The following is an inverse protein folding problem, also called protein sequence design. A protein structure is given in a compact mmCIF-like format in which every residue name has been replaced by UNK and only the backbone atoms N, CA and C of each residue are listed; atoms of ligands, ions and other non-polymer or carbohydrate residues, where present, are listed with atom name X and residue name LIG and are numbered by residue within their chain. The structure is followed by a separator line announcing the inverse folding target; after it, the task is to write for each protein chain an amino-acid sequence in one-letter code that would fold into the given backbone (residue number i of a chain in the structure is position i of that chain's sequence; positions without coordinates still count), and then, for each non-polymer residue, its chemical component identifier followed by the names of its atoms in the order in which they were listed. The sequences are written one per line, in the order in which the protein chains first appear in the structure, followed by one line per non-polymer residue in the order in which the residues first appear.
data_IF_364852074957
#
_entry.id   IF_364852074957
#
_cell.length_a   1.000
_cell.length_b   1.000
_cell.length_c   1.000
_cell.angle_alpha   90.00
_cell.angle_beta   90.00
_cell.angle_gamma   90.00
#
_symmetry.space_group_name_H-M   'P 1'
#
loop_
_entity.id
_entity.type
_entity.pdbx_description
1 polymer ?
#
# COMPACT_ATOMS: atom_id res chain seq x y z
N UNK A 1 -12.71 -34.90 9.63
CA UNK A 1 -11.09 -35.49 10.13
C UNK A 1 -10.66 -34.30 10.53
N UNK A 2 -10.10 -34.33 11.69
CA UNK A 2 -9.06 -33.63 12.59
C UNK A 2 -9.02 -31.65 12.60
N UNK A 3 -10.17 -31.15 13.02
CA UNK A 3 -10.13 -29.91 13.46
C UNK A 3 -8.94 -29.17 14.78
N UNK A 4 -8.59 -30.21 15.49
CA UNK A 4 -7.98 -30.28 17.19
C UNK A 4 -6.88 -29.95 17.08
N UNK A 5 -5.79 -30.04 15.91
CA UNK A 5 -4.30 -29.48 16.48
C UNK A 5 -3.53 -28.75 15.47
N UNK A 6 -4.36 -27.25 14.76
CA UNK A 6 -3.58 -26.71 13.75
C UNK A 6 -2.47 -25.54 14.65
N UNK A 7 -3.41 -25.49 16.04
CA UNK A 7 -2.40 -24.10 16.81
C UNK A 7 -0.89 -24.54 16.98
N UNK A 8 -0.24 -26.03 17.10
CA UNK A 8 1.43 -26.09 16.93
C UNK A 8 2.10 -25.60 15.62
N UNK A 9 0.96 -25.91 14.34
CA UNK A 9 1.83 -25.91 13.15
C UNK A 9 1.83 -23.58 12.83
N UNK A 10 0.56 -23.57 13.63
CA UNK A 10 0.89 -21.67 13.58
C UNK A 10 1.91 -21.24 14.04
N UNK A 11 1.88 -21.42 15.39
CA UNK A 11 3.04 -21.14 16.50
C UNK A 11 4.49 -21.48 15.74
N UNK A 12 4.41 -22.97 14.90
CA UNK A 12 5.74 -23.37 14.58
C UNK A 12 5.87 -22.00 13.48
N UNK A 13 4.71 -21.96 12.56
CA UNK A 13 5.25 -21.01 11.47
C UNK A 13 5.34 -19.00 11.74
N UNK A 14 4.60 -18.63 12.83
CA UNK A 14 4.76 -17.44 13.21
C UNK A 14 6.33 -17.12 13.86
N UNK A 15 7.25 -18.44 14.74
CA UNK A 15 8.68 -18.44 15.39
C UNK A 15 9.28 -18.51 14.03
N UNK A 16 8.65 -19.27 13.13
CA UNK A 16 9.77 -19.50 11.63
C UNK A 16 9.62 -17.75 10.75
N UNK A 17 8.62 -17.11 10.99
CA UNK A 17 8.94 -15.72 10.27
C UNK A 17 9.48 -14.39 10.93
N UNK A 18 9.16 -14.52 12.60
CA UNK A 18 9.86 -13.98 13.49
C UNK A 18 11.48 -14.23 12.98
N UNK A 19 12.09 -15.15 13.11
CA UNK A 19 13.22 -15.84 12.86
C UNK A 19 13.95 -16.26 11.57
N UNK A 20 13.35 -15.62 10.24
CA UNK A 20 13.67 -15.61 9.16
C UNK A 20 14.62 -14.53 9.07
N UNK A 21 14.55 -13.34 9.40
CA UNK A 21 15.42 -12.00 8.82
C UNK A 21 16.34 -12.10 9.38
N UNK A 22 16.70 -12.99 10.89
CA UNK A 22 18.13 -12.82 11.75
C UNK A 22 18.85 -13.90 10.99
N UNK A 23 18.14 -14.99 10.39
CA UNK A 23 18.79 -16.63 9.50
C UNK A 23 19.05 -15.58 8.20
N UNK A 24 18.51 -14.92 7.59
CA UNK A 24 18.84 -14.08 5.96
C UNK A 24 19.74 -13.03 6.10
N UNK A 25 20.10 -12.60 7.58
CA UNK A 25 20.95 -11.39 7.67
C UNK A 25 22.16 -11.92 7.96
N UNK A 26 22.23 -13.37 8.02
CA UNK A 26 23.97 -13.60 8.02
C UNK A 26 24.67 -14.01 6.61
N UNK A 27 23.11 -14.71 5.51
CA UNK A 27 23.84 -14.68 4.27
C UNK A 27 23.98 -13.53 3.85
N UNK A 28 23.58 -12.37 4.08
CA UNK A 28 23.60 -11.17 3.74
C UNK A 28 22.43 -10.31 3.81
N UNK A 29 22.03 -8.78 3.49
CA UNK A 29 20.98 -8.22 3.54
C UNK A 29 20.36 -7.83 2.35
N UNK A 30 20.67 -8.61 1.47
CA UNK A 30 20.00 -8.38 0.16
C UNK A 30 18.61 -9.87 0.45
N UNK A 31 19.00 -10.91 1.28
CA UNK A 31 18.31 -11.85 0.97
C UNK A 31 17.40 -11.42 1.97
N UNK A 32 17.53 -10.72 3.21
CA UNK A 32 16.30 -9.78 3.72
C UNK A 32 15.61 -8.57 3.51
N UNK A 33 15.87 -7.78 2.36
CA UNK A 33 15.32 -7.15 1.39
C UNK A 33 14.46 -7.90 0.65
N UNK A 34 14.88 -9.14 -0.34
CA UNK A 34 13.75 -9.99 -0.69
C UNK A 34 12.81 -9.98 -0.40
N UNK A 35 12.79 -10.86 1.16
CA UNK A 35 12.16 -10.89 2.10
C UNK A 35 10.73 -9.65 1.98
N UNK A 36 11.55 -8.49 2.62
CA UNK A 36 10.69 -7.17 2.69
C UNK A 36 9.96 -7.18 1.60
N UNK A 37 10.25 -6.93 0.01
CA UNK A 37 9.65 -6.87 -0.71
C UNK A 37 8.61 -7.84 -1.01
N UNK A 38 8.75 -9.11 -1.04
CA UNK A 38 7.58 -10.27 -0.58
C UNK A 38 6.68 -10.35 0.38
N UNK A 39 7.14 -9.26 1.34
CA UNK A 39 5.48 -9.11 2.34
C UNK A 39 5.36 -7.74 2.16
N UNK A 40 5.99 -6.97 1.44
CA UNK A 40 5.00 -5.73 0.60
C UNK A 40 3.94 -6.02 -0.28
N UNK A 41 4.75 -7.48 -1.09
CA UNK A 41 3.45 -7.44 -2.40
C UNK A 41 2.24 -8.40 -1.59
N UNK A 42 2.91 -9.11 -0.35
CA UNK A 42 1.43 -9.23 0.33
C UNK A 42 0.82 -8.21 0.61
N UNK A 43 0.63 -7.30 1.45
CA UNK A 43 0.55 -6.12 1.45
C UNK A 43 -0.87 -5.54 0.25
N UNK A 44 -0.27 -5.85 -0.86
CA UNK A 44 -0.35 -5.06 -2.05
C UNK A 44 -1.90 -6.04 -2.17
N UNK A 45 -0.94 -6.94 -2.29
CA UNK A 45 -2.43 -8.36 -2.70
C UNK A 45 -3.53 -8.40 -2.25
N UNK A 46 -3.08 -8.02 -0.76
CA UNK A 46 -4.20 -8.27 0.34
C UNK A 46 -5.34 -7.17 0.25
N UNK A 47 -5.17 -6.05 -0.35
CA UNK A 47 -5.42 -4.67 -0.55
C UNK A 47 -6.33 -4.81 -1.92
N UNK A 48 -5.72 -5.20 -2.99
CA UNK A 48 -6.65 -5.60 -4.20
C UNK A 48 -7.49 -6.70 -4.16
N UNK A 49 -7.30 -7.45 -3.01
CA UNK A 49 -8.16 -8.95 -3.24
C UNK A 49 -9.91 -8.03 -2.51
N UNK A 50 -9.75 -7.10 -1.76
CA UNK A 50 -11.06 -6.13 -1.36
C UNK A 50 -11.94 -5.84 -2.65
N UNK A 51 -11.20 -5.67 -3.53
CA UNK A 51 -11.62 -4.98 -4.94
C UNK A 51 -12.34 -6.50 -5.96
N UNK A 52 -11.12 -6.51 -6.16
CA UNK A 52 -11.08 -8.10 -7.50
C UNK A 52 -11.39 -9.52 -6.42
N UNK A 53 -11.09 -10.06 -5.39
CA UNK A 53 -11.70 -11.17 -4.70
C UNK A 53 -13.21 -10.97 -3.94
N UNK A 54 -13.33 -9.61 -3.64
CA UNK A 54 -15.07 -9.70 -2.46
C UNK A 54 -15.54 -9.17 -3.27
N UNK A 55 -15.34 -7.86 -4.23
CA UNK A 55 -16.87 -7.37 -5.07
C UNK A 55 -16.21 -7.84 -6.19
N UNK A 56 -15.60 -8.38 -7.35
CA UNK A 56 -15.54 -9.01 -7.80
C UNK A 56 -15.16 -8.00 -9.00
N UNK A 57 -14.47 -7.02 -9.03
CA UNK A 57 -14.06 -5.91 -9.84
C UNK A 57 -12.67 -5.66 -10.37
N UNK A 58 -12.40 -6.17 -11.80
CA UNK A 58 -11.36 -6.07 -12.29
C UNK A 58 -10.56 -5.08 -12.25
N UNK A 59 -9.74 -4.84 -11.47
CA UNK A 59 -8.74 -3.59 -11.29
C UNK A 59 -7.02 -3.71 -11.70
N UNK A 60 -7.03 -3.73 -12.75
CA UNK A 60 -5.81 -3.36 -13.43
C UNK A 60 -4.80 -2.12 -13.14
N UNK A 61 -5.32 -1.20 -12.45
CA UNK A 61 -4.57 0.15 -12.17
C UNK A 61 -4.66 0.65 -10.95
N UNK A 62 -3.95 -0.58 -10.10
CA UNK A 62 -4.19 -0.85 -8.42
C UNK A 62 -2.76 -0.15 -8.24
N UNK A 63 -1.69 -0.05 -9.47
CA UNK A 63 -0.37 0.57 -9.03
C UNK A 63 -0.50 2.38 -8.78
N UNK A 64 -1.30 2.67 -9.60
CA UNK A 64 -1.76 4.30 -9.08
C UNK A 64 -1.83 4.30 -7.44
N UNK A 65 -3.17 4.12 -6.98
CA UNK A 65 -3.20 3.95 -5.66
C UNK A 65 -1.61 3.62 -4.61
N UNK A 66 -0.35 2.48 -5.63
CA UNK A 66 0.43 2.35 -4.27
C UNK A 66 1.23 3.76 -4.94
N UNK A 67 1.17 4.45 -5.93
CA UNK A 67 1.99 5.30 -6.21
C UNK A 67 1.61 6.72 -5.64
N UNK A 68 -0.08 7.21 -5.18
CA UNK A 68 -0.05 7.77 -4.42
C UNK A 68 -0.09 7.77 -3.40
N UNK A 69 0.57 6.85 -2.57
CA UNK A 69 0.75 6.54 -1.03
C UNK A 69 2.35 7.07 -0.92
N UNK A 70 2.96 6.14 -2.20
CA UNK A 70 4.66 6.93 -2.16
C UNK A 70 4.57 8.35 -2.19
N UNK A 71 4.29 8.78 -3.25
CA UNK A 71 4.13 9.78 -3.05
C UNK A 71 3.66 11.11 -1.82
N UNK A 72 2.72 10.55 -1.79
CA UNK A 72 2.24 11.37 -0.16
C UNK A 72 3.50 11.50 0.76
N UNK A 73 3.89 10.00 1.39
CA UNK A 73 5.16 9.62 1.86
C UNK A 73 6.35 10.72 1.26
N UNK A 74 6.70 10.32 0.32
CA UNK A 74 7.78 11.44 -0.33
C UNK A 74 7.95 12.48 -0.12
N UNK A 75 6.52 13.16 -0.37
CA UNK A 75 6.83 14.62 -0.48
C UNK A 75 6.74 15.29 1.22
N UNK A 76 5.82 14.44 2.08
CA UNK A 76 5.69 14.91 3.62
C UNK A 76 7.31 14.69 4.19
N UNK A 77 8.34 14.00 3.39
CA UNK A 77 8.59 13.06 4.64
C UNK A 77 10.52 13.16 3.82
N UNK A 78 10.54 13.90 3.23
CA UNK A 78 11.74 14.22 2.26
C UNK A 78 11.82 16.48 1.95
N UNK A 79 12.84 17.09 1.97
CA UNK A 79 12.84 18.73 2.20
C UNK A 79 12.36 18.79 0.76
N UNK A 80 11.53 18.02 -0.41
CA UNK A 80 11.60 18.51 -1.41
C UNK A 80 10.07 19.34 -1.80
N UNK A 81 9.38 18.87 -0.86
CA UNK A 81 8.09 20.11 -0.81
C UNK A 81 8.60 21.16 0.18
N UNK A 82 9.61 21.77 1.09
CA UNK A 82 10.18 22.83 1.49
C UNK A 82 10.70 23.40 0.30
N UNK A 83 11.25 23.03 -0.39
CA UNK A 83 12.06 23.49 -1.55
C UNK A 83 11.12 24.27 -2.76
N UNK A 84 10.05 23.74 -2.92
CA UNK A 84 9.00 23.67 -3.94
C UNK A 84 8.12 25.11 -3.14
N UNK A 85 7.74 25.16 -1.69
CA UNK A 85 6.80 25.75 -1.84
C UNK A 85 7.10 26.75 -0.32
N UNK A 86 7.93 28.44 -0.91
CA UNK A 86 8.80 28.35 0.25
C UNK A 86 8.01 29.16 1.38
N UNK A 87 6.35 29.63 1.24
CA UNK A 87 5.58 29.50 2.09
C UNK A 87 5.28 28.58 3.47
N UNK A 88 5.08 27.12 2.71
CA UNK A 88 5.42 26.45 3.70
C UNK A 88 6.86 26.05 4.91
N UNK A 89 7.55 26.32 3.98
CA UNK A 89 8.83 26.50 4.35
C UNK A 89 9.05 27.28 5.79
N UNK A 90 8.25 28.42 5.61
CA UNK A 90 8.27 29.69 6.55
C UNK A 90 7.48 29.32 7.85
N UNK A 91 6.25 28.60 7.62
CA UNK A 91 5.61 27.76 8.37
C UNK A 91 5.76 26.64 9.44
N UNK A 92 6.84 25.76 8.42
CA UNK A 92 7.35 24.55 9.38
C UNK A 92 9.13 24.50 9.00
N UNK A 93 9.94 25.20 9.73
CA UNK A 93 11.43 25.29 9.59
C UNK A 93 11.91 24.34 9.88
N UNK A 94 11.77 23.51 10.09
CA UNK A 94 12.53 22.19 10.41
C UNK A 94 11.59 21.05 9.57
N UNK A 95 10.79 21.23 8.41
CA UNK A 95 10.16 20.32 8.11
C UNK A 95 8.93 19.43 8.57
N UNK A 96 8.26 18.70 7.40
CA UNK A 96 7.19 18.15 7.80
C UNK A 96 8.07 16.67 8.19
N UNK A 97 9.17 16.06 8.87
CA UNK A 97 9.35 14.94 9.41
C UNK A 97 8.38 14.62 10.06
N UNK A 98 7.60 14.13 9.60
CA UNK A 98 6.04 13.53 10.20
C UNK A 98 5.98 12.26 11.18
N UNK A 99 6.12 11.75 11.85
CA UNK A 99 5.79 10.78 12.20
C UNK A 99 5.18 9.55 11.78
N UNK A 100 5.33 8.36 11.58
CA UNK A 100 4.69 7.44 10.18
C UNK A 100 3.54 7.63 10.76
N UNK A 101 2.98 7.71 12.56
CA UNK A 101 1.34 7.41 12.81
C UNK A 101 0.64 8.62 12.26
N UNK A 102 1.01 9.92 11.73
CA UNK A 102 0.00 10.59 10.83
C UNK A 102 0.16 10.30 9.72
N UNK A 103 1.27 10.01 9.01
CA UNK A 103 1.40 9.78 7.48
C UNK A 103 0.22 8.59 7.05
N UNK A 104 0.63 7.39 8.14
CA UNK A 104 -0.38 6.38 7.23
C UNK A 104 -1.77 6.52 7.67
N UNK A 105 -2.52 7.08 8.27
CA UNK A 105 -4.00 7.73 8.38
C UNK A 105 -4.14 8.36 7.50
N UNK A 106 -3.25 9.66 6.59
CA UNK A 106 -3.31 10.22 5.87
C UNK A 106 -3.27 9.88 4.32
N UNK A 107 -2.55 8.80 4.22
CA UNK A 107 -2.11 7.60 2.99
C UNK A 107 -3.30 7.25 2.99
N UNK A 108 -4.12 6.36 3.78
CA UNK A 108 -5.07 5.44 4.12
C UNK A 108 -6.42 6.59 3.61
N UNK A 109 -6.43 7.44 4.40
CA UNK A 109 -7.42 8.91 3.46
C UNK A 109 -7.45 8.96 2.26
N UNK A 110 -6.01 9.83 1.44
CA UNK A 110 -6.03 10.17 0.70
C UNK A 110 -6.24 9.15 -0.70
N UNK A 111 -5.50 8.03 -0.38
CA UNK A 111 -5.57 7.03 -1.24
C UNK A 111 -7.36 6.28 -1.25
N UNK A 112 -7.91 6.48 -0.49
CA UNK A 112 -9.32 5.95 -0.60
C UNK A 112 -10.36 6.58 -0.82
N UNK A 113 -9.77 7.95 -1.01
CA UNK A 113 -10.68 9.35 -1.34
C UNK A 113 -10.25 9.40 -3.05
N UNK A 114 -9.05 9.31 -3.41
CA UNK A 114 -8.57 8.90 -5.02
C UNK A 114 -9.08 7.24 -5.52
N UNK A 115 -9.41 6.70 -4.80
CA UNK A 115 -10.42 5.36 -5.40
C UNK A 115 -11.44 5.53 -4.94
N UNK A 116 -11.91 6.27 -4.27
CA UNK A 116 -13.68 6.57 -4.63
C UNK A 116 -13.59 7.38 -5.42
N UNK A 117 -12.90 8.74 -5.82
CA UNK A 117 -12.71 9.46 -6.89
C UNK A 117 -12.94 8.66 -8.73
N UNK A 118 -12.24 7.65 -8.45
CA UNK A 118 -11.73 6.77 -10.19
C UNK A 118 -12.90 5.82 -9.98
N UNK A 119 -13.35 4.99 -8.92
CA UNK A 119 -14.67 3.99 -8.87
C UNK A 119 -15.83 4.63 -9.41
N UNK A 120 -15.78 6.20 -8.84
CA UNK A 120 -17.47 6.90 -9.54
C UNK A 120 -17.55 6.75 -10.90
N UNK A 121 -16.82 7.39 -11.73
CA UNK A 121 -16.95 7.13 -12.99
C UNK A 121 -16.98 5.63 -13.36
N UNK A 122 -15.96 4.74 -13.22
CA UNK A 122 -15.71 3.49 -13.72
C UNK A 122 -17.26 2.27 -13.36
N UNK A 123 -18.06 2.96 -12.17
CA UNK A 123 -18.74 1.89 -11.94
C UNK A 123 -19.83 1.68 -13.12
N UNK A 124 -20.37 2.91 -14.18
CA UNK A 124 -20.86 2.56 -15.25
C UNK A 124 -20.19 1.21 -16.44
N UNK A 125 -19.16 0.83 -15.70
CA UNK A 125 -18.45 -0.26 -16.75
C UNK A 125 -18.27 -1.16 -16.08
N UNK A 126 -18.63 -2.53 -17.30
CA UNK A 126 -18.52 -3.98 -16.27
C UNK A 126 -17.64 -4.66 -16.90
N UNK A 127 -17.22 -5.88 -15.90
CA UNK A 127 -16.17 -6.92 -16.46
C UNK A 127 -14.78 -6.32 -17.46
N UNK A 128 -14.13 -6.35 -18.55
CA UNK A 128 -13.24 -6.42 -19.33
C UNK A 128 -13.61 -4.73 -20.00
N UNK A 129 -14.32 -3.73 -19.67
CA UNK A 129 -14.72 -2.47 -20.17
C UNK A 129 -14.12 -1.70 -18.56
N UNK A 130 -14.55 -2.30 -17.62
CA UNK A 130 -13.39 -1.77 -16.38
C UNK A 130 -12.45 -2.06 -15.98
N UNK A 131 -11.75 -3.30 -16.47
CA UNK A 131 -10.37 -3.41 -16.77
C UNK A 131 -9.45 -2.21 -17.44
N UNK A 132 -10.17 -2.03 -18.71
CA UNK A 132 -9.16 -1.21 -19.73
C UNK A 132 -9.52 -0.20 -19.30
N UNK A 133 -10.26 0.30 -18.17
CA UNK A 133 -10.50 1.91 -18.12
C UNK A 133 -9.38 2.30 -17.02
N UNK A 134 -9.34 0.91 -15.71
CA UNK A 134 -8.37 1.14 -14.87
C UNK A 134 -6.99 0.97 -14.96
N UNK A 135 -6.62 0.23 -15.99
CA UNK A 135 -5.18 0.41 -16.91
C UNK A 135 -5.09 1.37 -17.31
N UNK A 136 -5.99 2.14 -18.35
CA UNK A 136 -5.65 3.84 -18.48
C UNK A 136 -5.33 4.99 -17.52
N UNK A 137 -5.97 4.08 -15.97
CA UNK A 137 -6.21 5.43 -15.11
C UNK A 137 -4.84 4.67 -14.19
N UNK A 138 -4.09 4.12 -14.50
CA UNK A 138 -2.81 3.33 -13.79
C UNK A 138 -1.26 4.50 -14.64
N UNK A 139 -1.83 4.38 -15.87
CA UNK A 139 -1.05 4.60 -16.64
C UNK A 139 -1.16 6.39 -16.98
N UNK A 140 -2.18 7.08 -16.81
CA UNK A 140 -2.64 8.64 -16.49
C UNK A 140 -1.47 8.41 -15.26
N UNK A 141 -1.92 8.23 -14.33
CA UNK A 141 -1.18 8.32 -12.94
C UNK A 141 0.22 8.52 -13.42
N UNK A 142 0.80 7.54 -14.17
CA UNK A 142 2.51 7.71 -13.99
C UNK A 142 3.14 8.91 -15.29
N UNK A 143 2.09 8.78 -15.64
CA UNK A 143 2.75 10.06 -16.79
C UNK A 143 1.96 10.90 -16.21
N UNK A 144 1.05 11.47 -15.39
CA UNK A 144 1.10 12.91 -14.38
C UNK A 144 2.00 12.47 -13.56
N UNK A 145 2.43 12.00 -13.09
CA UNK A 145 3.29 11.86 -11.91
C UNK A 145 4.95 12.21 -12.39
N UNK A 146 4.95 11.85 -14.49
CA UNK A 146 6.65 12.08 -14.67
C UNK A 146 6.44 13.60 -14.97
N UNK A 147 4.95 14.17 -15.35
CA UNK A 147 4.91 15.29 -15.90
C UNK A 147 4.43 16.44 -15.05
N UNK A 148 4.56 15.80 -13.59
CA UNK A 148 4.48 17.21 -12.22
C UNK A 148 5.65 17.71 -11.77
N UNK A 149 6.52 17.82 -12.59
CA UNK A 149 7.78 18.90 -12.55
C UNK A 149 7.48 20.37 -13.07
N UNK A 150 6.15 20.95 -13.77
CA UNK A 150 5.78 21.92 -14.31
C UNK A 150 4.26 21.77 -14.02
N UNK A 151 3.70 22.99 -13.73
CA UNK A 151 4.49 24.57 -13.42
C UNK A 151 4.69 24.81 -12.34
N UNK A 152 4.58 23.39 -11.28
CA UNK A 152 5.09 23.59 -9.73
C UNK A 152 5.87 22.38 -9.64
N UNK A 153 7.26 22.45 -8.95
CA UNK A 153 7.85 21.05 -9.15
C UNK A 153 7.93 19.90 -8.17
N UNK A 154 6.38 19.43 -7.84
CA UNK A 154 5.84 18.39 -7.15
C UNK A 154 6.29 17.04 -7.10
N UNK A 155 6.89 16.64 -8.22
CA UNK A 155 7.35 15.41 -8.16
C UNK A 155 8.44 14.91 -8.91
N UNK A 156 9.36 15.91 -9.33
CA UNK A 156 10.81 15.82 -9.40
C UNK A 156 11.01 15.21 -11.07
N UNK A 157 9.22 14.51 -11.54
CA UNK A 157 9.52 14.00 -12.47
C UNK A 157 9.97 13.00 -13.17
N UNK A 158 10.73 12.33 -14.01
CA UNK A 158 11.85 11.12 -13.99
C UNK A 158 12.75 11.08 -13.20
N UNK A 159 13.35 12.25 -12.51
CA UNK A 159 14.20 12.08 -11.35
C UNK A 159 13.70 11.45 -9.89
N UNK A 160 12.44 11.82 -9.81
CA UNK A 160 11.91 11.39 -8.21
C UNK A 160 12.21 12.28 -7.42
N UNK A 161 11.91 11.58 -6.14
CA UNK A 161 11.73 12.03 -4.96
C UNK A 161 13.09 11.19 -3.88
N UNK A 162 14.19 11.70 -3.65
CA UNK A 162 15.40 11.31 -2.31
C UNK A 162 15.41 12.05 -1.65
N UNK A 163 16.11 11.07 -0.69
CA UNK A 163 16.37 11.65 0.58
C UNK A 163 14.99 11.61 1.56
N UNK A 164 14.14 10.64 1.09
CA UNK A 164 13.31 10.45 1.92
C UNK A 164 13.90 9.59 3.43
N UNK A 165 12.98 10.35 4.40
CA UNK A 165 13.64 9.88 5.82
C UNK A 165 13.08 8.65 6.34
N UNK A 166 14.06 7.58 6.81
CA UNK A 166 13.64 6.67 7.54
C UNK A 166 12.37 6.62 8.35
N UNK A 167 11.68 5.62 8.53
CA UNK A 167 10.64 5.19 9.44
C UNK A 167 10.94 5.66 11.16
N UNK A 168 10.80 6.40 11.65
CA UNK A 168 11.11 6.77 13.12
C UNK A 168 9.55 5.87 14.14
N UNK A 169 9.86 5.12 14.72
CA UNK A 169 8.45 4.91 15.77
C UNK A 169 9.09 5.11 17.33
N UNK A 170 8.42 5.89 17.87
CA UNK A 170 8.74 5.75 19.63
C UNK A 170 10.37 6.11 20.39
N UNK A 171 11.16 6.85 19.22
CA UNK A 171 12.65 7.25 19.04
C UNK A 171 13.95 6.34 18.33
N UNK A 172 13.26 5.26 17.66
CA UNK A 172 13.69 4.07 17.26
C UNK A 172 13.77 4.68 15.59
N UNK A 173 14.97 5.11 15.00
CA UNK A 173 15.26 4.97 13.46
C UNK A 173 15.41 3.84 12.94
N UNK A 174 14.81 3.52 11.77
CA UNK A 174 14.39 2.54 11.51
C UNK A 174 15.92 2.55 9.89
N UNK A 175 16.03 3.60 9.98
CA UNK A 175 17.47 3.75 8.70
C UNK A 175 19.02 3.26 9.19
N UNK A 176 18.96 3.50 10.70
CA UNK A 176 20.12 2.96 11.61
C UNK A 176 19.64 1.44 12.17
N UNK A 177 21.29 0.71 12.21
CA UNK A 177 21.25 -0.49 12.58
C UNK A 177 21.34 -0.25 14.07
N UNK A 178 20.29 -0.88 14.71
CA UNK A 178 19.86 -1.32 16.36
C UNK A 178 21.11 -2.23 16.73
N UNK A 179 22.12 -1.46 17.69
CA UNK A 179 23.23 -2.63 18.39
C UNK A 179 22.27 -2.98 19.86
N UNK A 180 22.14 -4.40 20.18
CA UNK A 180 21.81 -5.07 21.02
C UNK A 180 23.34 -5.59 21.65
N UNK A 181 23.53 -4.98 22.56
CA UNK A 181 25.18 -5.54 23.28
C UNK A 181 25.91 -6.16 21.87
N UNK A 182 26.51 -7.25 21.93
CA UNK A 182 27.51 -7.87 21.01
C UNK A 182 26.42 -8.28 19.56
N UNK A 183 24.84 -7.85 19.38
CA UNK A 183 24.48 -8.25 18.42
C UNK A 183 23.78 -7.11 17.54
N UNK A 184 24.20 -6.88 16.09
CA UNK A 184 24.00 -5.56 15.53
C UNK A 184 22.54 -5.97 14.45
N UNK A 185 21.16 -6.02 14.85
CA UNK A 185 20.08 -5.62 14.21
C UNK A 185 20.24 -4.63 12.82
N UNK A 186 20.18 -5.24 11.75
CA UNK A 186 20.64 -4.08 10.45
C UNK A 186 19.25 -3.47 10.51
N UNK A 187 19.03 -2.49 9.59
CA UNK A 187 17.77 -1.41 9.53
C UNK A 187 16.95 -2.37 8.76
N UNK A 188 17.55 -3.10 7.38
CA UNK A 188 16.48 -3.91 6.52
C UNK A 188 15.61 -4.95 7.36
N UNK A 189 16.50 -5.57 8.66
CA UNK A 189 15.73 -6.32 9.43
C UNK A 189 14.98 -5.62 10.03
N UNK A 190 15.15 -4.62 10.68
CA UNK A 190 13.75 -3.98 11.20
C UNK A 190 12.78 -3.15 10.33
N UNK A 191 13.06 -3.15 9.00
CA UNK A 191 11.68 -3.22 8.03
C UNK A 191 11.39 -4.30 7.58
N UNK A 192 11.88 -5.73 8.12
CA UNK A 192 10.95 -6.95 7.98
C UNK A 192 10.09 -6.72 9.19
N UNK A 193 10.23 -6.20 10.50
CA UNK A 193 9.51 -6.66 11.36
C UNK A 193 8.40 -5.76 11.57
N UNK A 194 8.44 -3.94 10.74
CA UNK A 194 7.56 -3.37 10.81
C UNK A 194 6.59 -3.80 9.81
N UNK A 195 6.89 -4.63 8.32
CA UNK A 195 6.33 -4.95 7.44
C UNK A 195 5.89 -5.85 7.87
N UNK A 196 5.70 -6.85 8.69
CA UNK A 196 5.42 -7.88 9.19
C UNK A 196 4.35 -8.09 10.24
N UNK A 197 4.54 -6.99 10.65
CA UNK A 197 3.33 -6.64 11.90
C UNK A 197 2.30 -5.94 10.91
N UNK A 198 2.47 -4.80 10.07
CA UNK A 198 1.27 -4.36 9.16
C UNK A 198 0.96 -5.74 8.33
N UNK A 199 1.38 -6.94 7.97
CA UNK A 199 0.91 -7.87 7.03
C UNK A 199 0.08 -8.71 8.02
N UNK A 200 0.23 -8.86 9.17
CA UNK A 200 -0.68 -9.17 10.50
C UNK A 200 -2.03 -8.62 10.34
N UNK A 201 -1.62 -7.05 10.26
CA UNK A 201 -2.99 -6.25 11.15
C UNK A 201 -3.75 -6.16 9.40
N UNK A 202 -3.01 -6.47 8.13
CA UNK A 202 -3.95 -5.95 6.90
C UNK A 202 -4.64 -7.47 6.99
N UNK A 203 -4.07 -8.92 7.44
CA UNK A 203 -5.00 -9.54 7.37
C UNK A 203 -6.49 -10.08 8.54
N UNK A 204 -5.55 -9.40 9.46
CA UNK A 204 -6.92 -9.40 10.62
C UNK A 204 -8.18 -8.13 10.27
N UNK A 205 -7.68 -6.97 9.63
CA UNK A 205 -8.76 -6.03 9.04
C UNK A 205 -9.28 -6.97 7.85
N UNK A 206 -8.79 -7.76 6.44
CA UNK A 206 -9.12 -8.08 5.53
C UNK A 206 -9.93 -9.42 6.66
N UNK A 207 -9.83 -10.33 7.19
CA UNK A 207 -10.55 -11.36 7.34
C UNK A 207 -11.94 -10.50 8.23
N UNK A 208 -12.03 -9.56 9.09
CA UNK A 208 -12.71 -8.84 10.11
C UNK A 208 -13.93 -8.19 8.99
N UNK A 209 -13.46 -7.72 7.62
CA UNK A 209 -13.65 -6.80 6.78
C UNK A 209 -15.14 -8.24 6.09
N UNK A 210 -14.40 -9.06 5.36
CA UNK A 210 -15.13 -9.97 4.90
C UNK A 210 -16.43 -10.56 5.67
N UNK A 211 -16.16 -10.87 6.99
CA UNK A 211 -16.99 -11.47 8.13
C UNK A 211 -18.00 -9.89 8.46
N UNK A 212 -17.79 -9.05 7.71
CA UNK A 212 -18.51 -7.75 8.08
C UNK A 212 -19.99 -7.14 7.41
N UNK A 213 -20.54 -6.61 7.58
CA UNK A 213 -22.22 -6.81 6.67
C UNK A 213 -22.13 -6.46 5.33
N UNK A 214 -21.06 -5.33 5.47
CA UNK A 214 -20.39 -4.42 4.44
C UNK A 214 -19.32 -5.87 3.04
N UNK A 215 -18.48 -6.64 3.78
CA UNK A 215 -17.74 -7.31 3.06
C UNK A 215 -19.28 -8.19 2.06
N UNK A 216 -20.05 -9.24 2.84
CA UNK A 216 -21.27 -9.85 2.56
C UNK A 216 -21.70 -9.51 1.44
N UNK A 217 -22.37 -8.13 2.12
CA UNK A 217 -22.94 -7.50 0.67
C UNK A 217 -22.40 -7.27 -0.53
N UNK A 218 -20.62 -7.23 -0.66
CA UNK A 218 -19.99 -7.30 -1.65
C UNK A 218 -20.08 -8.80 -2.28
N UNK A 219 -20.06 -9.48 -1.43
CA UNK A 219 -19.93 -11.20 -1.98
C UNK A 219 -21.69 -11.63 -2.60
N UNK A 220 -22.23 -10.71 -2.19
CA UNK A 220 -24.10 -10.86 -3.09
C UNK A 220 -23.64 -9.94 -3.72
N UNK A 221 -23.02 -9.15 -4.23
CA UNK A 221 -23.05 -8.27 -5.49
C UNK A 221 -22.07 -8.85 -6.55
N UNK A 222 -21.27 -9.78 -6.15
CA UNK A 222 -20.41 -10.32 -6.96
C UNK A 222 -21.26 -11.52 -7.83
N UNK A 223 -21.87 -11.95 -7.26
CA UNK A 223 -22.70 -13.20 -7.39
C UNK A 223 -23.95 -12.96 -8.41
N UNK A 224 -24.62 -11.65 -8.12
CA UNK A 224 -25.80 -11.44 -8.86
C UNK A 224 -25.93 -9.86 -8.72
N UNK A 225 -25.65 -8.97 -9.12
CA UNK A 225 -25.33 -7.33 -8.87
C UNK A 225 -27.58 -7.05 -9.14
N UNK A 226 -27.96 -7.56 -10.04
CA UNK A 226 -29.45 -7.27 -10.29
C UNK A 226 -30.52 -7.56 -9.32
N UNK A 227 -29.81 -8.94 -8.45
CA UNK A 227 -30.54 -9.56 -7.31
C UNK A 227 -30.41 -8.59 -5.98
N UNK A 228 -29.03 -8.13 -6.05
CA UNK A 228 -28.91 -7.41 -5.07
C UNK A 228 -29.70 -6.09 -4.96
N UNK A 229 -29.06 -5.72 -6.16
CA UNK A 229 -30.55 -4.63 -6.23
C UNK A 229 -32.04 -4.60 -5.93
N UNK A 230 -32.33 -5.71 -6.33
CA UNK A 230 -33.78 -5.70 -5.98
C UNK A 230 -33.91 -5.92 -4.07
N UNK A 231 -33.13 -6.46 -3.81
CA UNK A 231 -33.19 -6.88 -1.97
C UNK A 231 -32.69 -5.35 -1.71
N UNK A 232 -32.85 -4.16 -2.45
CA UNK A 232 -32.73 -2.71 -1.77
C UNK A 232 -31.05 -2.65 -1.05
N UNK A 233 -29.89 -3.15 -1.57
CA UNK A 233 -28.84 -3.14 -1.68
C UNK A 233 -28.52 -1.77 -2.65
N UNK A 234 -27.63 -0.64 -2.16
CA UNK A 234 -27.22 0.06 -2.87
C UNK A 234 -26.13 0.26 -3.24
N UNK A 235 -25.54 -0.76 -4.65
CA UNK A 235 -24.57 -1.60 -5.23
C UNK A 235 -23.95 -0.33 -5.34
N UNK A 236 -23.74 0.98 -5.98
CA UNK A 236 -23.45 1.91 -6.57
C UNK A 236 -22.23 1.93 -5.37
N UNK A 237 -22.99 2.62 -4.13
CA UNK A 237 -21.91 3.18 -2.94
C UNK A 237 -20.88 1.94 -2.06
N UNK A 238 -21.44 0.31 -2.05
CA UNK A 238 -20.90 -0.46 -1.43
C UNK A 238 -19.73 -0.57 -2.61
N UNK A 239 -19.86 -0.68 -4.31
CA UNK A 239 -18.57 -0.83 -4.96
C UNK A 239 -17.49 0.15 -4.86
N UNK A 240 -18.29 1.96 -4.15
CA UNK A 240 -17.37 3.03 -4.33
C UNK A 240 -16.40 2.45 -3.20
N UNK A 241 -16.87 1.55 -2.27
CA UNK A 241 -16.27 1.50 -0.89
C UNK A 241 -14.91 0.54 -1.06
N UNK A 242 -15.66 -0.45 -1.99
CA UNK A 242 -14.83 -1.44 -2.50
C UNK A 242 -13.09 -0.76 -3.00
N UNK A 243 -13.21 0.18 -4.03
CA UNK A 243 -12.32 0.71 -4.48
C UNK A 243 -11.58 1.86 -3.40
N UNK A 244 -12.43 2.49 -2.84
CA UNK A 244 -11.95 3.14 -1.19
C UNK A 244 -11.46 2.17 -0.46
N UNK A 245 -11.65 1.65 0.08
CA UNK A 245 -11.08 0.29 1.13
C UNK A 245 -10.11 -0.82 0.49
N UNK A 246 -9.27 -0.93 -0.81
CA UNK A 246 -8.87 -1.23 -1.81
C UNK A 246 -7.77 -0.31 -2.06
N UNK A 247 -8.23 1.01 -2.49
CA UNK A 247 -6.86 1.80 -3.17
C UNK A 247 -6.25 2.25 -1.56
N UNK A 248 -6.54 2.01 -0.20
CA UNK A 248 -6.57 3.12 1.40
C UNK A 248 -5.48 1.58 1.27
N UNK A 249 -5.48 0.58 1.58
CA UNK A 249 -4.01 -0.85 1.68
C UNK A 249 -2.89 -0.30 0.84
N UNK A 250 -3.25 -0.34 -0.82
CA UNK A 250 -2.25 0.10 -2.16
C UNK A 250 -1.89 1.87 -1.13
N UNK A 251 -2.17 2.80 -1.03
CA UNK A 251 -1.28 3.62 -0.41
C UNK A 251 -0.49 3.66 0.92
N UNK A 252 -1.37 2.39 1.44
CA UNK A 252 -0.36 2.46 3.08
C UNK A 252 0.92 2.30 2.17
N UNK A 253 0.47 0.87 1.72
CA UNK A 253 1.62 -0.03 0.81
C UNK A 253 2.93 0.64 -0.21
N UNK A 254 2.30 2.14 -0.39
CA UNK A 254 2.99 2.95 -0.84
C UNK A 254 4.28 3.68 0.00
N UNK A 255 3.45 4.36 1.26
CA UNK A 255 4.26 4.50 2.25
C UNK A 255 5.03 3.99 2.74
N UNK A 256 4.93 2.72 2.85
CA UNK A 256 5.67 1.87 3.19
C UNK A 256 7.03 1.84 2.01
N UNK A 257 6.55 1.46 1.18
CA UNK A 257 7.79 1.23 -0.06
C UNK A 257 8.70 2.75 -0.46
N UNK A 258 8.02 3.30 -0.37
CA UNK A 258 9.00 5.50 0.25
C UNK A 258 9.82 5.23 1.28
N UNK A 259 9.46 4.49 2.06
CA UNK A 259 9.88 4.64 3.43
C UNK A 259 11.47 3.73 3.34
N UNK A 260 10.94 2.61 3.30
CA UNK A 260 12.11 1.23 3.04
C UNK A 260 13.03 1.74 1.77
N UNK A 261 12.53 2.31 0.72
CA UNK A 261 13.78 2.77 -0.40
C UNK A 261 14.16 3.73 -0.50
N UNK A 262 13.68 4.90 0.40
CA UNK A 262 14.43 6.16 0.46
C UNK A 262 14.14 7.27 -0.86
N UNK A 263 13.77 6.85 -1.47
CA UNK A 263 13.34 6.64 -3.01
C UNK A 263 12.03 6.51 -3.91
N UNK A 264 11.67 7.84 -4.40
CA UNK A 264 10.18 6.85 -5.52
C UNK A 264 10.24 7.83 -6.76
N UNK A 265 10.53 7.12 -7.92
CA UNK A 265 10.03 7.58 -8.99
C UNK A 265 8.85 6.97 -10.10
N UNK A 266 8.48 8.06 -10.91
CA UNK A 266 7.26 7.21 -11.64
C UNK A 266 7.55 6.19 -12.30
N UNK A 267 8.94 5.69 -12.90
CA UNK A 267 8.79 4.18 -13.48
C UNK A 267 8.66 2.97 -12.78
N UNK A 268 9.07 3.22 -11.01
CA UNK A 268 8.85 2.30 -9.73
C UNK A 268 7.06 1.78 -9.47
N UNK A 269 6.21 2.41 -10.78
CA UNK A 269 4.81 2.25 -10.59
C UNK A 269 3.93 1.73 -12.41
N UNK A 270 4.98 0.70 -12.65
CA UNK A 270 4.43 0.83 -14.11
C UNK A 270 3.57 -0.68 -14.04
N UNK A 271 2.95 -0.95 -15.55
CA UNK A 271 1.55 -1.61 -15.45
C UNK A 271 2.05 -2.85 -15.22
N UNK A 272 3.63 -3.76 -15.08
CA UNK A 272 4.00 -4.75 -15.11
C UNK A 272 3.54 -4.88 -13.66
N UNK A 273 4.68 -4.02 -13.06
CA UNK A 273 4.02 -4.31 -11.50
C UNK A 273 2.50 -4.43 -11.23
N UNK A 274 1.65 -3.68 -11.75
CA UNK A 274 0.08 -4.25 -11.31
C UNK A 274 -0.24 -4.68 -11.91
N UNK A 275 0.17 -6.06 -13.19
CA UNK A 275 -0.32 -7.45 -13.42
C UNK A 275 0.51 -8.48 -12.22
N UNK A 276 1.27 -7.71 -11.66
CA UNK A 276 2.37 -8.81 -10.91
C UNK A 276 1.44 -9.29 -9.79
N UNK A 277 0.98 -7.75 -9.21
CA UNK A 277 -0.19 -7.71 -7.84
C UNK A 277 -1.67 -8.55 -7.80
N UNK A 278 -2.38 -8.58 -9.57
CA UNK A 278 -3.12 -9.03 -9.77
C UNK A 278 -2.80 -10.69 -10.05
N UNK A 279 -2.00 -10.83 -10.83
CA UNK A 279 -1.88 -12.31 -10.74
C UNK A 279 -1.40 -13.16 -9.17
N UNK A 280 -1.10 -12.16 -7.97
CA UNK A 280 -0.94 -12.99 -6.81
C UNK A 280 -2.53 -13.51 -5.85
N UNK A 281 -3.82 -12.55 -6.63
CA UNK A 281 -4.84 -12.30 -6.30
C UNK A 281 -6.16 -13.41 -6.63
#
# INVERSE_FOLDING_TARGET
MNGSNKKPLYIVGAIALLVLPLLLQHFGNAWVRIADLALLYVMLALGLNIVVGYAGLLDLGYVAFFAVGAYLFGLLASPHLLETFPAIAAAFPNGFHTSMFFVIPLALLVAGVVGMLLGAPTLKLRGDYLAIVTLGFGEIIRIFLNNLDYPYNITNGPKGINQIDPVNIFGLDFGKPLSLGSYTIQSVSLYYYLFLVLVVLTIIICYRLQESRIGRAWMAIREDETAAKAMGLNTRNLKLLAFGMGASFGGVSGTMFAAFQGFVSPESFSLMESIMIVSMV
#
